data_IF_689700114668
#
_entry.id   IF_689700114668
#
_cell.length_a   1.000
_cell.length_b   1.000
_cell.length_c   1.000
_cell.angle_alpha   90.00
_cell.angle_beta   90.00
_cell.angle_gamma   90.00
#
_symmetry.space_group_name_H-M   'P 1'
#
loop_
_entity.id
_entity.type
_entity.pdbx_description
1 polymer ?
#
# COMPACT_ATOMS: atom_id res chain seq x y z
N UNK A 1 0.79 6.01 -38.88
CA UNK A 1 0.31 7.24 -38.13
C UNK A 1 -1.27 7.22 -38.12
N UNK A 2 -1.60 6.68 -37.18
CA UNK A 2 -2.89 6.94 -36.10
C UNK A 2 -3.01 7.47 -34.97
N UNK A 3 -1.52 6.69 -34.26
CA UNK A 3 -1.56 7.46 -32.98
C UNK A 3 -1.53 8.92 -32.26
N UNK A 4 -1.05 10.11 -33.23
CA UNK A 4 -0.92 11.35 -32.89
C UNK A 4 -2.57 11.94 -33.03
N UNK A 5 -3.17 11.72 -33.70
CA UNK A 5 -5.08 12.73 -33.83
C UNK A 5 -5.55 12.36 -32.30
N UNK A 6 -5.64 11.24 -31.62
CA UNK A 6 -6.31 10.73 -30.49
C UNK A 6 -5.51 11.95 -29.08
N UNK A 7 -4.31 11.87 -29.06
CA UNK A 7 -3.77 12.90 -28.36
C UNK A 7 -3.99 14.71 -28.61
N UNK A 8 -4.14 14.82 -29.63
CA UNK A 8 -4.76 16.49 -29.75
C UNK A 8 -5.91 16.72 -29.14
N UNK A 9 -7.07 15.42 -29.37
CA UNK A 9 -8.58 16.09 -28.79
C UNK A 9 -8.52 15.85 -27.02
N UNK A 10 -7.46 15.76 -26.64
CA UNK A 10 -7.20 15.45 -25.32
C UNK A 10 -6.35 16.40 -24.27
N UNK A 11 -6.09 17.73 -25.30
CA UNK A 11 -5.35 18.77 -24.63
C UNK A 11 -3.93 18.56 -23.83
N UNK A 12 -3.21 17.47 -24.80
CA UNK A 12 -1.88 16.87 -24.39
C UNK A 12 -1.29 17.87 -25.42
N UNK A 13 -1.14 19.54 -25.02
CA UNK A 13 -0.56 19.89 -25.96
C UNK A 13 1.08 20.04 -25.87
N UNK A 14 1.65 19.38 -24.70
CA UNK A 14 3.23 19.63 -24.67
C UNK A 14 3.59 18.26 -24.68
N UNK A 15 5.05 18.09 -24.66
CA UNK A 15 5.81 17.04 -25.01
C UNK A 15 6.16 16.21 -23.37
N UNK A 16 5.75 15.31 -23.56
CA UNK A 16 5.46 14.07 -22.22
C UNK A 16 6.94 13.40 -22.73
N UNK A 17 7.36 13.91 -21.06
CA UNK A 17 8.48 12.98 -21.09
C UNK A 17 8.22 11.63 -20.19
N UNK A 18 8.92 10.45 -21.30
CA UNK A 18 8.54 9.18 -20.78
C UNK A 18 10.15 8.87 -19.51
N UNK A 19 9.52 8.93 -18.23
CA UNK A 19 10.52 9.01 -17.26
C UNK A 19 10.56 7.01 -17.29
N UNK A 20 11.96 6.80 -17.52
CA UNK A 20 12.35 5.55 -17.50
C UNK A 20 12.16 4.90 -15.50
N UNK A 21 10.50 3.92 -15.50
CA UNK A 21 10.81 3.46 -14.46
C UNK A 21 11.13 2.37 -14.24
N UNK A 22 12.12 1.75 -13.25
CA UNK A 22 12.85 0.48 -13.51
C UNK A 22 11.73 -0.48 -12.87
N UNK A 23 11.90 -1.90 -13.50
CA UNK A 23 11.23 -2.85 -13.34
C UNK A 23 11.81 -3.60 -11.71
N UNK A 24 11.30 -3.72 -10.87
CA UNK A 24 11.92 -4.46 -9.53
C UNK A 24 11.63 -5.89 -10.32
N UNK A 25 13.32 -6.41 -9.65
CA UNK A 25 13.65 -7.38 -10.09
C UNK A 25 12.76 -8.48 -9.29
N UNK A 26 12.33 -9.57 -10.01
CA UNK A 26 11.25 -10.76 -9.89
C UNK A 26 11.61 -11.23 -8.57
N UNK A 27 12.64 -11.46 -8.08
CA UNK A 27 13.10 -12.02 -7.04
C UNK A 27 12.81 -11.42 -5.97
N UNK A 28 12.78 -10.10 -6.04
CA UNK A 28 12.33 -9.54 -4.85
C UNK A 28 11.23 -9.31 -4.32
N UNK A 29 10.56 -9.18 -5.55
CA UNK A 29 8.78 -9.50 -5.49
C UNK A 29 8.35 -10.89 -4.90
N UNK A 30 9.07 -11.31 -4.96
CA UNK A 30 8.50 -13.26 -4.94
C UNK A 30 8.92 -12.92 -3.49
N UNK A 31 10.04 -12.65 -3.03
CA UNK A 31 10.69 -12.95 -1.62
C UNK A 31 9.39 -12.13 -0.86
N UNK A 32 9.21 -10.94 -1.35
CA UNK A 32 8.09 -10.13 -0.31
C UNK A 32 6.96 -10.60 -0.20
N UNK A 33 6.04 -11.46 -1.04
CA UNK A 33 4.78 -11.96 -0.97
C UNK A 33 5.00 -13.23 -0.59
N UNK A 34 5.80 -14.12 -0.08
CA UNK A 34 6.43 -15.36 0.14
C UNK A 34 6.56 -14.98 2.04
N UNK A 35 7.25 -14.14 2.17
CA UNK A 35 7.12 -13.74 3.64
C UNK A 35 5.94 -13.13 4.13
N UNK A 36 5.14 -12.64 3.00
CA UNK A 36 3.88 -11.80 3.81
C UNK A 36 2.85 -12.70 4.03
N UNK A 37 2.62 -14.09 3.29
CA UNK A 37 2.36 -15.59 3.04
C UNK A 37 2.46 -16.06 4.38
N UNK A 38 3.78 -16.24 4.63
CA UNK A 38 3.71 -16.72 5.72
C UNK A 38 3.95 -16.42 7.03
N UNK A 39 3.81 -15.44 7.40
CA UNK A 39 3.59 -14.37 8.21
C UNK A 39 1.66 -14.69 8.70
N UNK A 40 1.22 -14.56 6.99
CA UNK A 40 -0.17 -14.63 7.66
C UNK A 40 -1.05 -15.78 8.19
N UNK A 41 -0.24 -17.23 7.58
CA UNK A 41 0.05 -18.46 7.95
C UNK A 41 -0.34 -18.48 9.28
N UNK A 42 1.01 -18.37 9.64
CA UNK A 42 1.78 -18.17 11.32
C UNK A 42 0.68 -17.68 12.38
N UNK A 43 0.19 -16.02 11.87
CA UNK A 43 -0.95 -15.33 12.43
C UNK A 43 -2.17 -16.72 12.52
N UNK A 44 -2.44 -16.34 11.64
CA UNK A 44 -3.83 -17.82 11.30
C UNK A 44 -3.90 -19.03 12.41
N UNK A 45 -2.39 -19.46 12.22
CA UNK A 45 -2.37 -20.70 13.36
C UNK A 45 -1.98 -20.51 14.70
N UNK A 46 -1.51 -19.01 15.16
CA UNK A 46 -1.81 -19.21 17.26
C UNK A 46 -2.72 -18.22 17.25
N UNK A 47 -3.73 -17.75 15.98
CA UNK A 47 -4.79 -16.84 16.34
C UNK A 47 -5.00 -15.07 16.74
N UNK A 48 -3.25 -14.69 16.54
CA UNK A 48 -3.43 -13.60 17.09
C UNK A 48 -1.93 -12.75 16.12
N UNK A 49 -1.92 -11.73 16.19
CA UNK A 49 -0.55 -11.11 15.32
C UNK A 49 0.12 -10.07 16.06
N UNK A 50 0.98 -9.79 16.52
CA UNK A 50 1.56 -9.21 17.41
C UNK A 50 2.35 -8.28 16.53
N UNK A 51 2.98 -8.42 15.63
CA UNK A 51 4.41 -7.28 14.97
C UNK A 51 3.53 -6.47 13.96
N UNK A 52 3.21 -5.42 14.02
CA UNK A 52 2.96 -4.39 12.70
C UNK A 52 4.03 -4.07 11.49
N UNK A 53 2.99 -3.76 10.64
CA UNK A 53 4.15 -3.82 9.42
C UNK A 53 5.01 -2.46 9.17
N UNK A 54 5.84 -2.39 8.72
CA UNK A 54 6.96 -1.44 8.79
C UNK A 54 6.73 0.17 8.50
N UNK A 55 7.39 1.00 8.62
CA UNK A 55 6.34 2.19 8.38
C UNK A 55 6.44 2.65 6.51
N UNK A 56 7.36 2.22 5.99
CA UNK A 56 7.55 1.91 4.69
C UNK A 56 5.94 1.26 3.89
N UNK A 57 5.73 0.27 4.63
CA UNK A 57 4.46 -0.44 4.31
C UNK A 57 3.00 -0.15 4.45
N UNK A 58 3.17 0.73 5.86
CA UNK A 58 1.95 1.09 6.33
C UNK A 58 1.44 2.64 5.83
N UNK A 59 2.60 3.30 5.16
CA UNK A 59 2.56 4.22 4.49
C UNK A 59 2.63 5.71 5.31
N UNK A 60 3.81 5.33 6.39
CA UNK A 60 3.70 6.10 7.85
C UNK A 60 2.45 6.05 8.39
N UNK A 61 2.04 5.08 8.30
CA UNK A 61 0.43 4.72 9.52
C UNK A 61 -1.03 5.12 8.46
N UNK A 62 -0.96 5.83 7.34
CA UNK A 62 -1.99 5.94 6.61
C UNK A 62 -2.81 4.94 6.05
N UNK A 63 -2.39 4.32 5.75
CA UNK A 63 -2.95 2.52 5.64
C UNK A 63 -3.65 1.87 6.60
N UNK A 64 -3.09 1.98 7.81
CA UNK A 64 -3.77 1.70 9.07
C UNK A 64 -4.59 2.40 9.44
N UNK A 65 -4.75 3.48 9.36
CA UNK A 65 -5.91 4.60 9.65
C UNK A 65 -6.97 4.58 8.39
N UNK A 66 -6.96 3.64 7.28
CA UNK A 66 -7.88 3.92 6.34
C UNK A 66 -7.94 3.01 5.20
N UNK A 67 -6.93 2.10 5.17
CA UNK A 67 -7.21 1.13 4.01
C UNK A 67 -6.79 -0.18 3.96
N UNK A 68 -6.25 -0.80 5.67
CA UNK A 68 -5.88 -2.20 5.87
C UNK A 68 -7.25 -2.95 6.42
N UNK A 69 -7.79 -3.64 5.66
CA UNK A 69 -8.78 -4.36 6.03
C UNK A 69 -8.68 -5.19 7.25
N UNK A 70 -7.36 -5.62 7.67
CA UNK A 70 -7.05 -5.88 9.27
C UNK A 70 -7.03 -5.57 10.12
N UNK A 71 -6.61 -3.96 9.88
CA UNK A 71 -6.46 -2.69 11.00
C UNK A 71 -6.76 -2.79 12.77
N UNK A 72 -8.48 -3.17 12.41
CA UNK A 72 -9.10 -4.17 13.65
C UNK A 72 -8.78 -5.15 14.91
N UNK A 73 -7.44 -5.63 13.95
CA UNK A 73 -6.56 -6.83 14.29
C UNK A 73 -5.31 -6.38 14.67
N UNK A 74 -5.01 -5.45 14.26
CA UNK A 74 -3.53 -5.32 14.30
C UNK A 74 -2.87 -4.14 15.16
N UNK A 75 -1.92 -4.61 16.31
CA UNK A 75 -1.82 -3.51 17.65
C UNK A 75 -1.55 -1.56 17.13
N UNK A 76 -0.59 -1.82 15.72
CA UNK A 76 -0.42 -1.02 15.09
C UNK A 76 -1.84 -0.14 14.46
N UNK A 77 -2.85 -0.65 13.76
CA UNK A 77 -4.17 -0.49 13.09
C UNK A 77 -5.22 0.36 14.41
N UNK A 78 -5.50 -0.93 14.84
CA UNK A 78 -6.28 -0.33 16.39
C UNK A 78 -5.85 1.25 16.80
N UNK A 79 -4.61 1.48 17.29
CA UNK A 79 -3.92 2.72 17.60
C UNK A 79 -4.25 3.66 16.66
N UNK A 80 -4.07 3.52 14.98
CA UNK A 80 -4.52 4.35 14.53
C UNK A 80 -5.27 4.76 14.00
N UNK A 81 -6.22 4.27 14.65
CA UNK A 81 -7.94 3.96 13.96
C UNK A 81 -8.67 4.87 15.06
N UNK A 82 -8.23 4.32 16.45
CA UNK A 82 -8.40 5.26 17.70
C UNK A 82 -8.37 6.49 18.27
N UNK A 83 -7.02 6.92 17.45
CA UNK A 83 -6.90 8.62 17.40
C UNK A 83 -7.14 9.30 16.28
N UNK A 84 -7.97 8.76 15.01
CA UNK A 84 -8.51 9.57 14.12
C UNK A 84 -9.80 9.25 14.59
N UNK A 85 -10.40 8.63 15.52
CA UNK A 85 -11.94 8.94 15.76
C UNK A 85 -11.62 10.14 17.17
N UNK A 86 -11.02 9.95 18.03
CA UNK A 86 -10.56 11.45 18.39
C UNK A 86 -10.54 12.52 17.92
N UNK A 87 -10.18 12.18 16.81
CA UNK A 87 -9.69 13.41 15.93
C UNK A 87 -11.01 14.56 15.40
N UNK A 88 -11.63 13.68 14.35
CA UNK A 88 -12.96 13.63 13.85
C UNK A 88 -14.31 14.25 14.81
N UNK A 89 -13.93 13.91 16.13
CA UNK A 89 -14.96 14.45 17.58
C UNK A 89 -14.73 15.52 17.82
N UNK A 90 -13.32 16.32 17.02
CA UNK A 90 -13.06 17.63 17.83
C UNK A 90 -12.86 18.67 16.55
#
# INVERSE_FOLDING_TARGET
DGGLYIAHNRGVMRNAYILPIKILPDVDVINFFQFKTDQLLMALKQGFWDTPCSEYESWDGIRCARFCDVAAHCPKGVYQQTVKEGMEES
#
